data_IF_572376392432
#
_entry.id   IF_572376392432
#
_cell.length_a   1.000
_cell.length_b   1.000
_cell.length_c   1.000
_cell.angle_alpha   90.00
_cell.angle_beta   90.00
_cell.angle_gamma   90.00
#
_symmetry.space_group_name_H-M   'P 1'
#
loop_
_entity.id
_entity.type
_entity.pdbx_description
1 polymer ?
#
# COMPACT_ATOMS: atom_id res chain seq x y z
N UNK A 1 5.65 -10.27 -30.41
CA UNK A 1 5.78 -8.55 -31.07
C UNK A 1 5.19 -7.48 -30.31
N UNK A 2 6.44 -6.29 -29.97
CA UNK A 2 5.59 -5.43 -28.90
C UNK A 2 4.98 -4.57 -29.83
N UNK A 3 3.77 -4.04 -29.55
CA UNK A 3 3.43 -2.86 -30.31
C UNK A 3 3.52 -1.54 -29.71
N UNK A 4 3.89 -0.30 -30.23
CA UNK A 4 4.26 0.98 -29.85
C UNK A 4 2.96 1.55 -28.97
N UNK A 5 3.72 1.78 -27.99
CA UNK A 5 2.93 1.91 -26.53
C UNK A 5 2.25 3.59 -26.30
N UNK A 6 2.85 4.23 -27.91
CA UNK A 6 2.52 5.70 -27.88
C UNK A 6 1.65 6.07 -29.11
N UNK A 7 1.16 4.99 -29.86
CA UNK A 7 0.70 5.39 -31.11
C UNK A 7 -0.71 3.95 -31.14
N UNK A 8 0.08 2.21 -30.63
CA UNK A 8 -0.74 1.07 -30.92
C UNK A 8 -0.72 0.79 -32.17
N UNK A 9 -0.15 1.62 -33.42
CA UNK A 9 -0.65 1.29 -35.01
C UNK A 9 0.52 -0.07 -35.48
N UNK A 10 2.15 0.50 -34.51
CA UNK A 10 3.06 -0.44 -35.78
C UNK A 10 3.47 -1.05 -34.79
N UNK A 11 4.71 -1.63 -34.86
CA UNK A 11 5.37 -2.77 -33.58
C UNK A 11 6.33 -1.80 -33.68
N UNK A 12 7.08 -2.04 -32.27
CA UNK A 12 7.63 -1.22 -32.01
C UNK A 12 9.79 -1.34 -32.18
N UNK A 13 10.12 -0.53 -32.23
CA UNK A 13 11.36 -0.68 -33.07
C UNK A 13 12.06 -0.38 -32.19
N UNK A 14 12.18 0.71 -31.24
CA UNK A 14 13.19 0.92 -30.07
C UNK A 14 12.53 1.34 -28.79
N UNK A 15 13.58 1.75 -27.64
CA UNK A 15 12.65 1.82 -26.21
C UNK A 15 13.14 2.64 -25.95
N UNK A 16 12.77 3.33 -24.91
CA UNK A 16 12.90 5.05 -24.30
C UNK A 16 13.77 4.48 -22.90
N UNK A 17 15.09 5.12 -22.83
CA UNK A 17 16.07 4.82 -21.80
C UNK A 17 15.89 5.21 -20.50
N UNK A 18 14.58 5.92 -20.05
CA UNK A 18 14.03 6.34 -19.10
C UNK A 18 13.38 5.57 -18.36
N UNK A 19 12.49 5.29 -19.05
CA UNK A 19 11.39 4.29 -18.77
C UNK A 19 10.52 3.16 -19.62
N UNK A 20 11.85 2.79 -20.49
CA UNK A 20 11.52 1.36 -21.05
C UNK A 20 10.53 0.99 -21.99
N UNK A 21 9.71 2.01 -22.18
CA UNK A 21 8.48 2.17 -22.99
C UNK A 21 8.96 2.02 -24.42
N UNK A 22 7.89 0.62 -25.21
CA UNK A 22 8.48 0.68 -26.21
C UNK A 22 8.00 1.55 -27.33
N UNK A 23 8.33 2.22 -28.86
CA UNK A 23 7.89 2.99 -29.28
C UNK A 23 8.52 2.35 -30.92
N UNK A 24 7.98 2.68 -31.83
CA UNK A 24 7.87 2.69 -33.50
C UNK A 24 8.61 3.48 -34.12
N UNK A 25 9.04 4.57 -33.71
CA UNK A 25 9.44 5.92 -34.42
C UNK A 25 9.93 7.58 -33.54
N UNK A 26 10.86 8.32 -33.74
CA UNK A 26 11.26 9.08 -33.47
C UNK A 26 10.65 10.54 -33.08
N UNK A 27 8.72 10.04 -33.69
CA UNK A 27 7.65 11.35 -33.70
C UNK A 27 7.11 10.50 -32.41
N UNK A 28 7.49 8.99 -32.15
CA UNK A 28 6.27 8.16 -31.09
C UNK A 28 7.24 9.11 -29.90
N UNK A 29 8.68 8.97 -30.08
CA UNK A 29 9.40 9.16 -29.24
C UNK A 29 9.95 10.69 -28.53
N UNK A 30 9.28 11.51 -29.01
CA UNK A 30 9.43 13.30 -28.87
C UNK A 30 7.51 13.49 -28.38
N UNK A 31 6.44 12.69 -28.87
CA UNK A 31 5.28 12.79 -28.04
C UNK A 31 5.40 11.98 -27.18
N UNK A 32 6.14 11.14 -26.59
CA UNK A 32 6.45 10.54 -24.92
C UNK A 32 7.23 11.33 -24.39
N UNK A 33 7.79 12.36 -24.95
CA UNK A 33 9.09 12.95 -23.99
C UNK A 33 8.25 14.49 -23.42
N UNK A 34 7.27 14.93 -24.35
CA UNK A 34 6.61 15.89 -24.02
C UNK A 34 5.49 15.57 -22.98
N UNK A 35 5.26 14.64 -22.80
CA UNK A 35 4.17 13.94 -21.60
C UNK A 35 5.62 13.34 -20.45
N UNK A 36 5.12 14.07 -19.26
CA UNK A 36 6.24 13.39 -18.20
C UNK A 36 6.09 11.69 -18.15
N UNK A 37 7.44 11.35 -18.35
CA UNK A 37 7.42 10.00 -18.11
C UNK A 37 7.30 9.40 -17.01
N UNK A 38 6.40 9.18 -16.43
CA UNK A 38 6.30 8.07 -15.18
C UNK A 38 6.77 7.00 -15.22
N UNK A 39 7.84 6.89 -14.27
CA UNK A 39 7.98 5.10 -14.25
C UNK A 39 6.84 4.14 -13.89
N UNK A 40 5.74 3.80 -14.52
CA UNK A 40 4.76 3.07 -14.16
C UNK A 40 5.40 1.99 -13.86
N UNK A 41 5.82 1.50 -12.59
CA UNK A 41 6.25 -0.05 -12.30
C UNK A 41 4.87 -0.64 -12.31
N UNK A 42 4.78 -1.20 -13.41
CA UNK A 42 4.12 -2.45 -13.35
C UNK A 42 4.06 -3.89 -12.69
N UNK A 43 3.91 -4.38 -11.34
CA UNK A 43 4.04 -5.27 -11.09
C UNK A 43 3.79 -6.86 -12.41
N UNK A 44 5.15 -7.34 -12.50
CA UNK A 44 4.88 -8.84 -12.30
C UNK A 44 6.08 -9.37 -11.68
N UNK A 45 6.26 -10.49 -10.65
CA UNK A 45 6.69 -11.36 -10.59
C UNK A 45 8.26 -11.58 -10.68
N UNK A 46 9.40 -11.51 -10.02
CA UNK A 46 10.04 -12.17 -9.59
C UNK A 46 11.24 -12.19 -8.63
N UNK A 47 10.95 -12.37 -7.45
CA UNK A 47 12.25 -12.39 -6.17
C UNK A 47 12.93 -11.04 -6.12
N UNK A 48 12.69 -10.10 -5.66
CA UNK A 48 13.71 -9.06 -5.27
C UNK A 48 13.54 -8.54 -3.99
N UNK A 49 13.97 -9.09 -2.92
CA UNK A 49 14.33 -8.04 -1.23
C UNK A 49 14.38 -7.10 -1.51
N UNK A 50 13.92 -6.21 -1.53
CA UNK A 50 14.19 -4.36 -1.77
C UNK A 50 13.99 -4.06 -0.13
N UNK A 51 14.85 -3.60 0.86
CA UNK A 51 15.29 -3.47 1.61
C UNK A 51 14.12 -2.19 1.76
N UNK A 52 13.43 -1.97 2.74
CA UNK A 52 12.78 -1.54 3.72
C UNK A 52 13.49 0.00 4.07
N UNK A 53 13.84 0.79 3.16
CA UNK A 53 14.06 2.04 4.48
C UNK A 53 14.06 1.79 5.72
N UNK A 54 14.99 1.96 6.41
CA UNK A 54 14.42 2.19 7.74
C UNK A 54 12.95 2.71 8.28
N UNK A 55 12.05 1.32 8.70
CA UNK A 55 11.17 1.40 9.72
C UNK A 55 12.09 2.09 11.76
N UNK A 56 12.51 3.38 11.50
CA UNK A 56 13.15 3.74 12.97
C UNK A 56 11.72 3.46 13.79
N UNK A 57 11.64 2.74 14.31
CA UNK A 57 11.12 2.64 15.63
C UNK A 57 11.43 4.07 16.20
N UNK A 58 9.97 5.00 16.46
CA UNK A 58 10.13 5.63 17.09
C UNK A 58 9.73 5.64 18.48
N UNK A 59 10.43 5.12 19.18
CA UNK A 59 10.24 5.02 20.77
C UNK A 59 11.21 3.96 21.30
N UNK A 60 12.02 4.39 22.14
CA UNK A 60 12.30 3.39 23.21
C UNK A 60 11.69 2.43 23.86
N UNK A 61 12.58 1.03 23.64
CA UNK A 61 11.75 -0.43 23.93
C UNK A 61 11.45 -0.41 25.43
N UNK A 62 11.24 0.84 26.07
CA UNK A 62 11.05 0.54 27.39
C UNK A 62 9.62 0.98 27.89
N UNK A 63 9.05 1.81 27.04
CA UNK A 63 8.24 3.06 26.79
C UNK A 63 6.89 1.62 27.21
N UNK A 64 6.09 0.60 27.57
CA UNK A 64 5.09 -0.26 27.61
C UNK A 64 3.49 1.04 27.42
N UNK A 65 3.80 1.47 26.23
CA UNK A 65 2.70 2.50 25.77
C UNK A 65 1.53 1.33 25.49
N UNK A 66 0.75 1.29 26.46
CA UNK A 66 -0.51 0.49 25.74
C UNK A 66 -1.47 0.32 24.91
N UNK A 67 -1.18 1.12 23.98
CA UNK A 67 -1.72 1.53 22.73
C UNK A 67 -0.91 0.87 21.48
N UNK A 68 0.46 0.46 21.74
CA UNK A 68 1.31 -0.03 20.88
C UNK A 68 0.58 -1.23 20.43
N UNK A 69 0.73 -1.57 19.31
CA UNK A 69 0.47 -3.23 19.32
C UNK A 69 1.69 -4.27 19.10
N UNK A 70 1.68 -5.36 20.03
CA UNK A 70 2.58 -6.16 20.20
C UNK A 70 2.89 -7.00 19.17
N UNK A 71 3.58 -7.93 18.83
CA UNK A 71 4.16 -8.76 17.83
C UNK A 71 3.38 -9.78 18.01
N UNK A 72 2.56 -10.48 19.15
CA UNK A 72 1.59 -10.84 19.31
C UNK A 72 0.23 -10.50 18.55
N UNK A 73 0.22 -9.30 18.68
CA UNK A 73 -1.11 -8.41 18.26
C UNK A 73 -1.39 -9.00 16.12
N UNK A 74 -0.48 -7.99 15.84
CA UNK A 74 0.03 -8.41 14.75
C UNK A 74 0.15 -9.65 14.35
N UNK A 75 0.97 -10.54 14.71
CA UNK A 75 0.39 -12.28 14.10
C UNK A 75 -0.95 -12.42 14.54
N UNK A 76 -2.08 -12.29 15.60
CA UNK A 76 -3.56 -12.49 15.32
C UNK A 76 -4.28 -11.87 14.21
N UNK A 77 -3.76 -10.35 13.85
CA UNK A 77 -3.95 -10.26 12.87
C UNK A 77 -4.18 -10.58 11.47
N UNK A 78 -2.61 -11.32 11.04
CA UNK A 78 -2.57 -11.88 10.23
C UNK A 78 -3.34 -12.99 9.86
N UNK A 79 -3.89 -13.65 11.06
CA UNK A 79 -4.69 -15.11 10.89
C UNK A 79 -5.85 -15.33 10.81
N UNK A 80 -6.38 -13.78 10.81
CA UNK A 80 -7.64 -13.69 10.89
C UNK A 80 -8.12 -13.09 9.47
N UNK A 81 -8.95 -13.92 8.58
CA UNK A 81 -9.63 -14.32 7.86
C UNK A 81 -10.42 -12.74 6.94
N UNK A 82 -10.86 -12.50 8.02
CA UNK A 82 -11.71 -11.53 7.76
C UNK A 82 -10.92 -10.11 7.86
N UNK A 83 -9.64 -10.10 8.26
CA UNK A 83 -9.15 -8.64 7.80
C UNK A 83 -8.63 -9.01 6.64
N UNK A 84 -7.98 -10.16 6.15
CA UNK A 84 -7.05 -10.14 4.56
C UNK A 84 -8.69 -10.11 4.11
N UNK A 85 -9.65 -10.63 4.18
CA UNK A 85 -11.25 -10.31 3.33
C UNK A 85 -11.15 -8.67 2.78
N UNK A 86 -11.04 -7.83 4.38
CA UNK A 86 -11.00 -6.31 4.25
C UNK A 86 -9.89 -5.73 3.59
N UNK A 87 -8.92 -6.43 3.40
CA UNK A 87 -7.30 -5.94 2.95
C UNK A 87 -7.42 -6.48 1.35
N UNK A 88 -8.38 -7.09 0.72
CA UNK A 88 -8.73 -7.36 -0.48
C UNK A 88 -9.59 -6.21 -1.50
N UNK A 89 -10.02 -5.51 -0.64
CA UNK A 89 -11.05 -4.79 -1.41
C UNK A 89 -9.59 -3.11 -1.01
N UNK A 90 -9.60 -2.86 -2.98
CA UNK A 90 -8.84 -2.01 -3.14
C UNK A 90 -8.51 -0.36 -2.41
N UNK A 91 -9.84 -0.07 -2.23
CA UNK A 91 -10.41 1.20 -1.48
C UNK A 91 -9.68 1.21 -0.24
N UNK A 92 -9.80 0.10 0.81
CA UNK A 92 -9.08 0.05 2.39
C UNK A 92 -7.76 -0.06 1.98
N UNK A 93 -7.04 -0.80 1.32
CA UNK A 93 -5.48 -0.47 0.77
C UNK A 93 -5.01 0.83 0.35
N UNK A 94 -5.83 1.64 -0.15
CA UNK A 94 -5.79 3.22 -0.69
C UNK A 94 -5.68 3.92 0.49
N UNK A 95 -6.94 3.98 1.04
CA UNK A 95 -7.21 4.55 2.42
C UNK A 95 -6.14 4.23 3.63
N UNK A 96 -6.02 3.60 3.72
CA UNK A 96 -4.46 2.92 4.67
C UNK A 96 -3.43 4.06 3.98
N UNK A 97 -2.75 3.71 2.99
CA UNK A 97 -1.41 4.18 2.23
C UNK A 97 -1.83 5.65 2.83
N UNK A 98 -3.08 6.24 2.43
CA UNK A 98 -3.86 7.91 2.54
C UNK A 98 -3.18 8.35 4.00
N UNK A 99 -3.43 7.63 4.52
CA UNK A 99 -3.50 7.95 6.28
C UNK A 99 -1.90 7.50 6.67
N UNK A 100 -1.16 6.91 6.04
CA UNK A 100 0.38 6.38 6.47
C UNK A 100 0.43 7.60 6.07
N UNK A 101 0.64 8.04 4.89
CA UNK A 101 1.41 8.92 4.42
C UNK A 101 0.69 10.29 4.23
N UNK A 102 -0.32 10.62 5.63
CA UNK A 102 -0.61 12.26 5.53
C UNK A 102 0.01 12.87 7.03
N UNK A 103 0.04 14.15 6.99
CA UNK A 103 0.87 14.98 7.88
C UNK A 103 -0.20 14.51 9.09
N UNK A 104 -1.46 14.29 9.40
CA UNK A 104 -2.63 14.39 10.13
C UNK A 104 -2.98 13.19 10.01
N UNK A 105 -2.62 12.08 10.61
CA UNK A 105 -3.08 10.65 10.27
C UNK A 105 -4.24 10.69 11.01
N UNK A 106 -4.30 10.80 12.74
CA UNK A 106 -5.34 11.11 13.54
C UNK A 106 -6.83 11.55 12.97
N UNK A 107 -6.50 12.95 12.53
CA UNK A 107 -7.90 13.59 11.52
C UNK A 107 -8.26 13.07 10.01
N UNK A 108 -7.52 12.55 9.73
CA UNK A 108 -7.76 11.70 8.49
C UNK A 108 -8.46 10.33 8.48
N UNK A 109 -7.77 9.99 9.93
CA UNK A 109 -8.73 8.58 10.14
C UNK A 109 -10.06 8.56 10.82
N UNK A 110 -10.40 9.89 11.94
CA UNK A 110 -11.48 10.13 12.07
C UNK A 110 -12.65 10.70 10.53
N UNK A 111 -11.89 11.30 9.83
CA UNK A 111 -12.71 11.63 8.54
C UNK A 111 -13.17 10.04 7.63
N UNK A 112 -11.86 9.60 7.22
CA UNK A 112 -12.37 7.83 6.34
C UNK A 112 -13.51 7.19 7.41
N UNK A 113 -13.39 6.97 9.02
CA UNK A 113 -14.08 6.36 9.14
C UNK A 113 -15.68 7.05 9.62
N UNK A 114 -16.01 8.40 9.11
CA UNK A 114 -17.30 9.06 8.97
C UNK A 114 -17.53 8.80 7.87
N UNK A 115 -16.88 8.54 6.69
CA UNK A 115 -17.19 9.07 5.25
C UNK A 115 -17.37 7.62 4.43
N UNK A 116 -16.28 6.34 5.18
CA UNK A 116 -16.66 5.12 4.86
C UNK A 116 -17.16 3.80 5.77
N UNK A 117 -18.26 3.17 5.61
CA UNK A 117 -18.86 2.45 6.41
C UNK A 117 -18.08 1.28 6.95
N UNK A 118 -17.65 0.64 5.80
CA UNK A 118 -16.80 -0.75 5.20
C UNK A 118 -15.76 -0.35 6.11
N UNK A 119 -14.83 0.90 5.94
CA UNK A 119 -14.35 0.91 6.88
C UNK A 119 -13.84 1.14 7.68
N UNK A 120 -14.93 1.89 8.70
CA UNK A 120 -15.13 1.56 10.25
C UNK A 120 -15.19 0.03 10.79
N UNK A 121 -15.86 -0.41 9.88
CA UNK A 121 -16.45 -2.38 9.97
C UNK A 121 -14.67 -2.58 9.95
N UNK A 122 -13.85 -2.05 9.41
CA UNK A 122 -12.25 -3.11 9.02
C UNK A 122 -11.67 -2.38 10.67
N UNK A 123 -11.58 -1.22 10.75
CA UNK A 123 -10.94 -0.61 12.15
C UNK A 123 -11.56 -1.37 13.43
N UNK A 124 -13.19 -1.64 13.61
CA UNK A 124 -13.53 -2.00 14.39
C UNK A 124 -13.48 -3.49 14.49
N UNK A 125 -12.60 -4.03 13.53
CA UNK A 125 -12.50 -5.91 13.78
C UNK A 125 -10.88 -5.22 14.07
N UNK A 126 -9.96 -4.81 13.27
CA UNK A 126 -8.96 -4.20 14.42
C UNK A 126 -8.77 -4.52 15.32
N UNK A 127 -9.34 -3.83 16.15
CA UNK A 127 -9.79 -3.05 17.82
C UNK A 127 -10.20 -4.41 18.26
N UNK A 128 -10.94 -4.98 17.63
CA UNK A 128 -11.44 -6.03 18.25
C UNK A 128 -10.65 -7.60 18.77
N UNK A 129 -10.11 -7.55 17.23
CA UNK A 129 -8.93 -8.61 17.26
C UNK A 129 -7.93 -8.44 18.60
N UNK A 130 -7.35 -6.92 18.56
CA UNK A 130 -5.90 -6.63 19.20
C UNK A 130 -6.71 -6.43 20.93
N UNK A 131 -8.04 -5.58 20.77
CA UNK A 131 -8.07 -5.35 22.41
C UNK A 131 -8.61 -6.29 23.02
N UNK A 132 -9.55 -7.62 22.61
CA UNK A 132 -10.05 -8.74 23.09
C UNK A 132 -9.01 -9.51 23.49
N UNK A 133 -7.95 -9.58 23.31
CA UNK A 133 -6.94 -10.46 23.91
C UNK A 133 -6.50 -9.78 25.21
N UNK A 134 -6.34 -8.51 25.31
CA UNK A 134 -6.07 -8.03 26.53
C UNK A 134 -6.73 -8.14 27.50
N UNK A 135 -8.02 -8.65 27.32
CA UNK A 135 -9.11 -8.88 28.07
C UNK A 135 -9.07 -10.10 28.72
N UNK A 136 -9.07 -11.10 27.69
CA UNK A 136 -8.59 -12.36 28.01
C UNK A 136 -7.74 -13.07 28.59
N UNK A 137 -6.17 -12.33 28.55
CA UNK A 137 -5.24 -12.25 29.48
C UNK A 137 -4.98 -11.80 30.97
N UNK A 138 -5.98 -10.61 30.49
CA UNK A 138 -6.16 -10.28 32.60
C UNK A 138 -7.25 -10.98 32.81
N UNK A 139 -7.46 -11.86 32.71
CA UNK A 139 -8.42 -13.02 34.04
C UNK A 139 -7.64 -14.16 34.38
N UNK A 140 -6.35 -14.54 34.31
CA UNK A 140 -5.23 -14.93 34.92
C UNK A 140 -4.51 -14.68 36.07
#
# INVERSE_FOLDING_TARGET
MALCQVCEQEESKYKCPNCRLPYCSLVCFKKHKETPCHVEQDDQDNSTIQTRKDIKAVGDPEDEDPSRLTSEDLQRLIHSDKVHEFLEYSQIRKLVKKIDSSPNPEKVLDTIRAEDPVFEEFVQTLVEITFKHKLENKKV
#
